data_IF_621275551401
#
_entry.id   IF_621275551401
#
_cell.length_a   1.000
_cell.length_b   1.000
_cell.length_c   1.000
_cell.angle_alpha   90.00
_cell.angle_beta   90.00
_cell.angle_gamma   90.00
#
_symmetry.space_group_name_H-M   'P 1'
#
loop_
_entity.id
_entity.type
_entity.pdbx_description
1 polymer ?
#
# COMPACT_ATOMS: atom_id res chain seq x y z
N UNK A 1 -24.36 25.49 23.53
CA UNK A 1 -23.82 25.73 24.72
C UNK A 1 -22.63 24.83 25.09
N UNK A 2 -21.51 25.00 24.77
CA UNK A 2 -20.46 24.98 25.20
C UNK A 2 -19.43 25.99 24.88
N UNK A 3 -18.50 26.07 26.14
CA UNK A 3 -17.57 27.38 25.88
C UNK A 3 -16.13 26.60 24.71
N UNK A 4 -15.40 27.37 24.30
CA UNK A 4 -14.38 27.46 23.82
C UNK A 4 -13.93 29.17 24.33
N UNK A 5 -12.36 28.38 25.25
CA UNK A 5 -11.54 29.29 25.53
C UNK A 5 -10.28 29.44 24.52
N UNK A 6 -10.51 30.76 23.90
CA UNK A 6 -9.99 31.53 23.35
C UNK A 6 -8.73 32.39 24.03
N UNK A 7 -7.02 31.92 24.59
CA UNK A 7 -6.22 32.19 24.86
C UNK A 7 -5.76 33.31 24.15
N UNK A 8 -5.16 34.74 24.75
CA UNK A 8 -5.01 35.50 24.35
C UNK A 8 -3.41 35.67 24.01
N UNK A 9 -3.24 36.65 23.06
CA UNK A 9 -2.14 37.28 22.17
C UNK A 9 -1.68 38.20 23.35
N UNK A 10 -0.27 38.10 23.98
CA UNK A 10 0.08 38.68 25.01
C UNK A 10 0.92 40.24 24.37
N UNK A 11 -0.21 41.26 24.99
CA UNK A 11 0.37 43.01 24.31
C UNK A 11 1.67 43.01 24.78
N UNK A 12 2.66 43.52 23.86
CA UNK A 12 4.04 44.17 24.55
C UNK A 12 3.86 45.58 24.09
N UNK A 13 3.85 46.29 25.08
CA UNK A 13 3.76 47.71 25.34
C UNK A 13 4.94 48.15 25.26
N UNK A 14 5.68 49.51 24.76
CA UNK A 14 6.46 49.94 24.48
C UNK A 14 6.61 50.94 25.19
N UNK A 15 7.52 50.94 26.45
CA UNK A 15 7.95 52.23 27.06
C UNK A 15 8.83 51.66 28.31
N UNK A 16 10.23 52.11 28.15
CA UNK A 16 11.35 52.22 28.74
C UNK A 16 12.75 52.98 28.51
N UNK A 17 12.50 54.07 27.63
CA UNK A 17 13.62 54.78 27.08
C UNK A 17 13.59 55.63 28.67
N UNK A 18 15.12 55.35 29.06
CA UNK A 18 15.58 56.26 30.30
C UNK A 18 17.07 56.38 29.14
N UNK A 19 17.41 57.73 29.25
CA UNK A 19 18.69 58.17 28.93
C UNK A 19 19.92 57.56 30.00
N UNK A 20 20.82 57.03 29.41
CA UNK A 20 21.95 57.74 30.35
C UNK A 20 23.18 58.16 29.43
N UNK A 21 23.08 59.49 29.42
CA UNK A 21 24.24 60.07 29.17
C UNK A 21 25.33 59.24 29.71
N UNK A 22 26.44 59.03 29.00
CA UNK A 22 27.75 58.83 28.93
C UNK A 22 28.39 59.61 28.19
N UNK A 23 29.18 61.07 29.06
CA UNK A 23 30.15 61.39 28.83
C UNK A 23 31.33 61.50 27.61
N UNK A 24 31.33 62.48 26.51
CA UNK A 24 32.38 62.25 25.82
C UNK A 24 33.85 62.85 26.63
N UNK A 25 34.00 61.55 26.94
CA UNK A 25 35.97 61.79 27.88
C UNK A 25 36.63 60.61 27.02
N UNK A 26 37.22 61.58 26.28
CA UNK A 26 38.74 61.18 25.07
C UNK A 26 39.72 60.50 26.50
N UNK A 27 39.97 59.35 26.66
CA UNK A 27 41.01 58.91 27.18
C UNK A 27 41.67 57.74 26.20
N UNK A 28 42.68 57.98 25.92
CA UNK A 28 43.90 56.87 25.34
C UNK A 28 43.12 56.05 24.37
N UNK A 29 43.56 56.09 23.33
CA UNK A 29 44.25 55.03 22.29
C UNK A 29 45.57 54.29 22.39
N UNK A 30 46.11 54.36 23.60
CA UNK A 30 47.48 53.28 23.88
C UNK A 30 47.23 52.11 25.21
N UNK A 31 45.38 51.91 25.09
CA UNK A 31 45.74 50.64 25.97
C UNK A 31 45.48 49.15 25.41
N UNK A 32 45.58 49.39 23.98
CA UNK A 32 45.20 47.41 23.35
C UNK A 32 46.68 46.83 22.81
N UNK A 33 47.51 47.39 23.39
CA UNK A 33 48.84 47.19 22.87
C UNK A 33 49.80 46.17 24.28
N UNK A 34 49.27 46.10 25.13
CA UNK A 34 49.70 45.44 25.94
C UNK A 34 49.23 44.02 26.33
N UNK A 35 48.30 43.42 25.87
CA UNK A 35 47.96 42.15 26.14
C UNK A 35 48.23 41.38 25.41
N UNK A 36 48.91 41.44 24.30
CA UNK A 36 49.63 41.17 22.79
C UNK A 36 50.55 39.65 23.25
N UNK A 37 51.37 39.74 24.76
CA UNK A 37 51.99 38.84 24.74
C UNK A 37 52.17 37.95 26.09
N UNK A 38 51.20 37.35 26.16
CA UNK A 38 50.91 36.43 27.56
C UNK A 38 50.89 34.95 25.92
N UNK A 39 52.03 34.43 25.38
CA UNK A 39 51.71 33.39 24.66
C UNK A 39 51.52 32.19 25.28
N UNK A 40 49.99 31.98 25.83
CA UNK A 40 50.08 30.77 26.42
C UNK A 40 50.68 29.56 26.11
N UNK A 41 52.18 28.87 26.66
CA UNK A 41 52.88 28.06 25.97
C UNK A 41 51.88 26.68 26.11
N UNK A 42 51.14 25.78 25.08
CA UNK A 42 50.90 24.83 25.23
C UNK A 42 52.14 23.92 25.27
N UNK A 43 52.01 22.95 26.47
CA UNK A 43 53.22 22.03 26.28
C UNK A 43 53.50 20.87 24.88
N UNK A 44 54.44 20.58 24.51
CA UNK A 44 54.86 19.65 23.43
C UNK A 44 54.01 18.57 23.18
N UNK A 45 53.58 17.85 24.62
CA UNK A 45 53.20 16.87 24.62
C UNK A 45 51.72 17.25 24.45
N UNK A 46 51.08 17.87 24.87
CA UNK A 46 49.51 18.11 24.21
C UNK A 46 49.63 18.77 22.57
N UNK A 47 50.40 19.12 21.95
CA UNK A 47 50.39 19.08 20.65
C UNK A 47 50.90 18.33 19.84
N UNK A 48 51.75 17.34 20.58
CA UNK A 48 51.90 16.09 19.56
C UNK A 48 50.13 15.08 20.18
N UNK A 49 49.33 14.92 21.05
CA UNK A 49 48.69 14.03 21.34
C UNK A 49 47.23 14.89 20.20
N UNK A 50 47.13 16.32 20.10
CA UNK A 50 46.47 17.07 19.22
C UNK A 50 46.60 16.48 17.72
N UNK A 51 47.83 16.74 17.32
CA UNK A 51 47.94 15.44 15.72
C UNK A 51 47.36 14.69 15.23
N UNK A 52 47.81 14.04 16.44
CA UNK A 52 47.64 12.52 16.56
C UNK A 52 45.49 12.27 16.67
N UNK A 53 45.14 13.01 16.95
CA UNK A 53 43.80 12.93 17.02
C UNK A 53 43.14 14.04 15.85
N UNK A 54 43.61 14.70 15.35
CA UNK A 54 43.53 15.16 14.26
C UNK A 54 43.45 14.38 12.98
N UNK A 55 44.67 13.72 13.06
CA UNK A 55 45.01 12.56 11.93
C UNK A 55 44.26 11.42 11.94
N UNK A 56 43.44 10.98 12.96
CA UNK A 56 42.53 10.14 13.37
C UNK A 56 41.18 10.69 13.47
N UNK A 57 40.83 12.02 12.48
CA UNK A 57 39.31 12.50 12.70
C UNK A 57 38.62 12.09 11.89
N UNK A 58 37.56 11.28 11.98
CA UNK A 58 35.97 11.20 11.24
C UNK A 58 36.04 12.51 9.90
N UNK A 59 36.03 11.84 8.86
CA UNK A 59 35.23 12.87 7.78
C UNK A 59 34.11 13.50 7.98
N UNK A 60 33.87 14.54 7.39
CA UNK A 60 32.77 15.84 7.64
C UNK A 60 31.35 14.80 6.84
N UNK A 61 31.62 14.38 6.10
CA UNK A 61 30.72 13.24 5.57
C UNK A 61 30.16 11.61 6.25
N UNK A 62 31.41 11.37 7.01
CA UNK A 62 30.67 10.51 7.69
C UNK A 62 30.33 10.90 9.16
N UNK A 63 30.36 12.06 9.58
CA UNK A 63 29.86 13.06 11.11
C UNK A 63 28.44 13.29 10.21
N UNK A 64 28.28 13.79 8.85
CA UNK A 64 26.89 13.81 8.38
C UNK A 64 25.85 12.19 8.67
N UNK A 65 26.45 11.78 7.78
CA UNK A 65 26.01 10.23 7.86
C UNK A 65 25.58 9.45 9.14
N UNK A 66 26.53 9.64 10.39
CA UNK A 66 26.11 9.37 11.84
C UNK A 66 25.12 10.64 11.87
N UNK A 67 24.40 11.38 11.23
CA UNK A 67 23.70 12.54 12.02
C UNK A 67 24.14 13.27 12.91
N UNK A 68 25.54 13.63 13.40
CA UNK A 68 25.70 14.76 13.76
C UNK A 68 26.20 15.56 13.62
N UNK A 69 26.47 15.77 12.29
CA UNK A 69 26.69 16.83 11.67
C UNK A 69 25.47 16.81 10.49
N UNK A 70 24.73 18.43 10.82
CA UNK A 70 23.34 18.21 9.72
C UNK A 70 23.91 18.37 8.39
N UNK A 71 22.69 17.66 7.15
CA UNK A 71 23.42 17.51 6.17
C UNK A 71 22.54 18.80 5.51
N UNK A 72 23.12 20.13 6.21
CA UNK A 72 22.28 21.63 5.28
C UNK A 72 23.40 22.57 4.71
N UNK A 73 23.12 22.67 3.69
CA UNK A 73 24.02 23.89 2.72
C UNK A 73 23.39 25.30 3.43
N UNK A 74 22.87 25.41 4.91
CA UNK A 74 22.27 26.51 4.99
C UNK A 74 22.93 26.55 6.39
N UNK A 75 23.92 28.08 6.67
CA UNK A 75 24.01 28.42 7.99
C UNK A 75 23.83 28.08 9.24
N UNK A 76 24.78 27.78 9.89
CA UNK A 76 23.96 27.20 11.11
C UNK A 76 23.01 27.91 11.91
N UNK A 77 23.03 28.91 11.64
CA UNK A 77 21.88 29.54 12.38
C UNK A 77 20.25 29.59 12.39
N UNK A 78 20.28 28.91 11.03
CA UNK A 78 18.68 28.58 10.17
C UNK A 78 18.67 27.15 10.21
N UNK A 79 19.60 26.27 10.68
CA UNK A 79 19.41 25.03 10.83
C UNK A 79 18.36 24.71 11.47
N UNK A 80 18.02 24.84 12.88
CA UNK A 80 16.79 25.02 13.55
C UNK A 80 15.48 25.01 13.02
N UNK A 81 15.63 26.13 12.15
CA UNK A 81 14.07 26.62 11.65
C UNK A 81 13.78 25.68 10.51
N UNK A 82 14.68 25.23 9.34
CA UNK A 82 14.86 24.13 8.63
C UNK A 82 14.10 23.38 8.88
N UNK A 83 14.64 22.55 9.99
CA UNK A 83 14.20 21.39 10.44
C UNK A 83 12.44 21.31 10.80
N UNK A 84 12.43 22.62 11.41
CA UNK A 84 11.35 22.81 12.09
C UNK A 84 10.23 22.67 11.29
N UNK A 85 10.69 23.43 10.02
CA UNK A 85 9.32 23.65 8.41
C UNK A 85 9.43 22.33 8.18
N UNK A 86 10.56 21.75 7.79
CA UNK A 86 10.30 19.96 6.99
C UNK A 86 9.88 19.14 8.03
N UNK A 87 9.77 19.22 9.70
CA UNK A 87 9.00 18.47 10.51
C UNK A 87 7.35 18.84 10.15
N UNK A 88 7.05 19.98 9.96
CA UNK A 88 5.72 20.53 9.96
C UNK A 88 5.05 20.59 8.91
N UNK A 89 6.28 19.89 7.41
CA UNK A 89 5.64 19.68 6.46
C UNK A 89 5.66 18.01 6.32
N UNK A 90 6.10 17.34 7.21
CA UNK A 90 6.12 15.93 7.30
C UNK A 90 5.14 15.81 8.40
N UNK A 91 4.39 16.48 8.63
CA UNK A 91 3.57 15.93 9.79
C UNK A 91 1.85 16.30 9.02
N UNK A 92 2.03 17.71 7.94
CA UNK A 92 0.58 18.09 7.27
C UNK A 92 0.93 16.88 6.63
N UNK A 93 1.88 16.25 5.68
CA UNK A 93 1.80 14.77 4.95
C UNK A 93 1.16 13.45 5.60
N UNK A 94 1.41 13.22 6.46
CA UNK A 94 1.80 12.11 7.15
C UNK A 94 0.00 12.25 8.09
N UNK A 95 -0.93 13.55 8.36
CA UNK A 95 -1.79 13.65 9.01
C UNK A 95 -2.46 13.56 7.16
N UNK A 96 -2.42 13.96 6.23
CA UNK A 96 -3.45 13.82 5.21
C UNK A 96 -3.20 12.83 4.50
N UNK A 97 -2.12 11.47 4.73
CA UNK A 97 -2.23 10.33 4.54
C UNK A 97 -2.73 9.22 5.34
N UNK A 98 -3.01 10.01 6.77
CA UNK A 98 -3.71 8.78 7.87
C UNK A 98 -5.40 8.96 7.53
N UNK A 99 -5.85 10.35 7.22
CA UNK A 99 -7.21 10.34 6.78
C UNK A 99 -7.83 9.68 5.38
N UNK A 100 -6.83 9.78 4.87
CA UNK A 100 -7.12 9.02 3.34
C UNK A 100 -6.76 7.35 3.47
N UNK A 101 -6.55 7.12 4.75
CA UNK A 101 -6.22 5.75 5.23
C UNK A 101 -7.30 4.23 4.56
N UNK A 102 -7.17 3.65 4.01
CA UNK A 102 -7.84 2.28 3.65
C UNK A 102 -7.90 1.23 4.46
N UNK A 103 -9.32 0.97 5.02
CA UNK A 103 -9.90 0.45 5.82
C UNK A 103 -8.82 -1.31 5.65
N UNK A 104 -8.71 -1.76 6.93
CA UNK A 104 -8.43 -3.21 6.71
C UNK A 104 -9.21 -3.98 6.30
N UNK A 105 -10.48 -4.12 5.93
CA UNK A 105 -11.10 -4.64 5.15
C UNK A 105 -10.99 -4.48 3.98
N UNK A 106 -11.12 -3.27 3.17
CA UNK A 106 -10.60 -2.86 1.84
C UNK A 106 -9.07 -3.57 1.49
N UNK A 107 -8.40 -3.81 2.01
CA UNK A 107 -7.13 -4.00 1.79
C UNK A 107 -7.08 -5.45 1.97
N UNK A 108 -8.50 -6.62 2.58
CA UNK A 108 -8.46 -7.36 2.34
C UNK A 108 -9.36 -8.32 1.19
N UNK A 109 -9.82 -7.14 0.72
CA UNK A 109 -10.84 -7.67 -0.37
C UNK A 109 -10.04 -7.27 -1.51
N UNK A 110 -9.09 -6.51 -1.58
CA UNK A 110 -8.23 -5.93 -2.56
C UNK A 110 -6.82 -6.88 -2.50
N UNK A 111 -6.52 -7.89 -2.09
CA UNK A 111 -5.89 -9.08 -1.65
C UNK A 111 -4.41 -8.60 -1.28
N UNK A 112 -4.17 -7.10 -0.84
CA UNK A 112 -2.92 -6.66 -0.33
C UNK A 112 -2.44 -7.07 1.00
N UNK A 113 -4.09 -7.47 2.07
CA UNK A 113 -3.99 -7.64 3.26
C UNK A 113 -4.09 -9.12 3.04
N UNK A 114 -3.56 -10.62 3.97
CA UNK A 114 -4.07 -11.72 4.00
C UNK A 114 -5.08 -11.74 5.37
N UNK A 115 -5.89 -13.29 5.26
CA UNK A 115 -6.98 -13.01 6.79
C UNK A 115 -6.09 -12.88 8.02
N UNK A 116 -7.33 -11.82 8.46
CA UNK A 116 -6.09 -11.81 10.05
C UNK A 116 -6.24 -12.41 11.02
N UNK A 117 -7.21 -13.81 10.91
CA UNK A 117 -7.16 -14.67 11.43
C UNK A 117 -5.85 -15.46 12.14
N UNK A 118 -5.16 -15.63 11.52
CA UNK A 118 -3.74 -16.22 11.43
C UNK A 118 -2.93 -14.94 11.61
N UNK A 119 -2.28 -15.28 13.26
CA UNK A 119 -0.67 -14.91 13.64
C UNK A 119 0.04 -14.50 12.35
N UNK A 120 1.11 -13.40 11.97
CA UNK A 120 1.38 -12.60 11.23
C UNK A 120 2.75 -13.59 11.01
N UNK A 121 3.27 -13.77 11.45
CA UNK A 121 4.35 -15.46 11.81
C UNK A 121 4.49 -16.57 11.44
N UNK A 122 2.74 -17.07 11.09
CA UNK A 122 2.16 -17.88 10.47
C UNK A 122 1.54 -18.07 9.15
N UNK A 123 1.13 -17.27 9.00
CA UNK A 123 0.31 -16.57 7.38
C UNK A 123 1.03 -17.32 6.56
N UNK A 124 2.24 -17.07 6.28
CA UNK A 124 3.09 -17.80 5.39
C UNK A 124 3.35 -19.41 5.44
N UNK A 125 2.88 -19.94 6.64
CA UNK A 125 2.97 -21.55 6.21
C UNK A 125 1.58 -21.88 6.21
N UNK A 126 0.47 -21.14 6.65
CA UNK A 126 -0.90 -21.60 6.27
C UNK A 126 -0.76 -21.32 5.30
N UNK A 127 -0.59 -20.60 4.17
CA UNK A 127 -0.61 -20.40 2.56
C UNK A 127 -0.11 -21.46 1.84
N UNK A 128 0.80 -22.12 2.37
CA UNK A 128 1.71 -23.10 1.75
C UNK A 128 1.06 -24.15 2.11
N UNK A 129 0.27 -24.65 3.35
CA UNK A 129 -0.77 -25.72 3.83
C UNK A 129 -1.73 -25.17 2.99
N UNK A 130 -2.47 -24.33 2.35
CA UNK A 130 -3.87 -24.19 2.00
C UNK A 130 -3.32 -24.49 0.55
N UNK A 131 -2.43 -24.12 -0.43
CA UNK A 131 -1.92 -24.11 -1.52
C UNK A 131 -1.94 -25.91 -1.78
N UNK A 132 -0.84 -26.38 -1.00
CA UNK A 132 -0.66 -27.89 -1.08
C UNK A 132 -2.37 -29.07 -0.91
N UNK A 133 -2.82 -28.22 0.08
CA UNK A 133 -4.43 -29.01 -0.28
C UNK A 133 -4.91 -29.19 -0.98
N UNK A 134 -4.80 -28.01 -1.72
CA UNK A 134 -5.21 -27.39 -2.74
C UNK A 134 -4.98 -28.25 -4.15
N UNK A 135 -3.74 -28.17 -4.23
CA UNK A 135 -2.96 -29.07 -5.16
C UNK A 135 -3.45 -30.56 -4.99
N UNK A 136 -3.67 -30.78 -3.55
CA UNK A 136 -3.74 -32.61 -3.58
C UNK A 136 -5.33 -33.30 -4.40
N UNK A 137 -6.11 -31.91 -3.64
CA UNK A 137 -7.71 -31.86 -3.98
C UNK A 137 -7.68 -31.76 -5.64
N UNK A 138 -7.09 -30.80 -6.49
CA UNK A 138 -7.26 -31.10 -7.85
C UNK A 138 -6.66 -31.98 -8.18
N UNK A 139 -5.52 -32.59 -7.77
CA UNK A 139 -4.95 -34.01 -8.75
C UNK A 139 -5.95 -34.73 -8.60
N UNK A 140 -6.81 -35.03 -7.39
CA UNK A 140 -7.54 -36.48 -7.29
C UNK A 140 -8.46 -36.14 -7.94
N UNK A 141 -9.01 -34.59 -8.09
CA UNK A 141 -10.24 -34.29 -8.90
C UNK A 141 -9.65 -34.69 -10.87
N UNK A 142 -8.51 -34.36 -11.22
CA UNK A 142 -7.95 -34.73 -12.34
C UNK A 142 -8.12 -36.01 -12.53
N UNK A 143 -7.44 -36.91 -12.04
CA UNK A 143 -7.37 -38.11 -11.58
C UNK A 143 -8.58 -38.78 -12.45
N UNK A 144 -9.72 -38.36 -11.50
CA UNK A 144 -11.32 -38.74 -11.66
C UNK A 144 -12.01 -38.28 -12.87
N UNK A 145 -11.48 -37.51 -13.89
CA UNK A 145 -12.25 -36.54 -14.52
C UNK A 145 -13.05 -37.31 -15.99
N UNK A 146 -14.60 -37.22 -15.83
CA UNK A 146 -14.94 -38.18 -16.57
C UNK A 146 -14.80 -37.54 -17.66
N UNK A 147 -14.72 -38.28 -18.72
CA UNK A 147 -14.20 -38.79 -20.24
C UNK A 147 -16.07 -37.55 -20.69
N UNK A 148 -15.20 -36.88 -22.09
CA UNK A 148 -16.60 -36.67 -22.59
C UNK A 148 -17.86 -37.45 -23.24
N UNK A 149 -17.69 -38.63 -23.49
CA UNK A 149 -18.67 -39.61 -24.06
C UNK A 149 -19.86 -40.12 -22.18
N UNK A 150 -18.81 -40.19 -21.42
CA UNK A 150 -19.73 -39.97 -20.32
C UNK A 150 -20.57 -39.08 -19.99
N UNK A 151 -20.31 -37.67 -20.17
CA UNK A 151 -21.15 -36.49 -20.00
C UNK A 151 -22.26 -36.50 -21.15
N UNK A 152 -22.09 -36.59 -22.24
CA UNK A 152 -23.00 -37.14 -22.86
C UNK A 152 -24.38 -38.34 -22.45
N UNK A 153 -23.69 -39.32 -22.24
CA UNK A 153 -24.34 -40.22 -21.60
C UNK A 153 -25.21 -39.44 -20.37
N UNK A 154 -24.58 -38.91 -19.70
CA UNK A 154 -25.40 -38.15 -18.96
C UNK A 154 -26.69 -37.46 -18.99
N UNK A 155 -26.27 -36.92 -20.27
CA UNK A 155 -26.96 -35.63 -20.46
C UNK A 155 -26.43 -34.40 -20.06
N UNK A 156 -25.30 -34.08 -19.77
CA UNK A 156 -24.67 -33.03 -19.22
C UNK A 156 -24.69 -32.59 -20.83
N UNK A 157 -23.45 -32.63 -21.39
CA UNK A 157 -23.03 -32.80 -22.76
C UNK A 157 -23.66 -33.30 -24.00
N UNK A 158 -23.70 -32.24 -24.92
CA UNK A 158 -24.55 -32.67 -26.31
C UNK A 158 -23.86 -33.57 -26.95
N UNK A 159 -24.13 -34.49 -27.73
CA UNK A 159 -23.81 -35.20 -29.03
C UNK A 159 -23.34 -34.57 -30.63
N UNK A 160 -23.43 -33.25 -30.04
CA UNK A 160 -23.04 -32.82 -31.39
C UNK A 160 -21.75 -32.13 -31.68
N UNK A 161 -21.20 -32.34 -33.00
CA UNK A 161 -19.67 -31.84 -33.58
C UNK A 161 -19.88 -30.58 -33.74
N UNK A 162 -20.40 -29.14 -33.42
CA UNK A 162 -21.37 -28.18 -33.31
C UNK A 162 -19.96 -27.42 -32.33
N UNK A 163 -19.96 -25.91 -32.41
CA UNK A 163 -19.08 -25.83 -32.01
C UNK A 163 -20.29 -25.05 -30.48
N UNK A 164 -19.24 -24.52 -29.31
CA UNK A 164 -20.19 -24.82 -28.20
C UNK A 164 -21.12 -23.73 -28.67
N UNK A 165 -21.16 -22.61 -28.56
CA UNK A 165 -21.27 -21.34 -28.50
C UNK A 165 -22.72 -21.35 -29.78
N UNK A 166 -22.48 -22.20 -30.66
CA UNK A 166 -24.07 -22.29 -32.02
C UNK A 166 -25.01 -23.80 -31.05
N UNK A 167 -24.19 -24.58 -29.99
CA UNK A 167 -25.31 -25.42 -29.39
C UNK A 167 -26.51 -24.82 -29.03
N UNK A 168 -26.88 -24.30 -28.44
CA UNK A 168 -28.33 -23.35 -28.49
C UNK A 168 -29.31 -23.43 -29.29
N UNK A 169 -28.31 -22.54 -30.80
CA UNK A 169 -29.39 -22.25 -31.72
C UNK A 169 -29.86 -23.53 -33.06
N UNK A 170 -29.13 -24.42 -32.72
CA UNK A 170 -28.78 -25.89 -33.31
C UNK A 170 -30.10 -26.91 -32.53
N UNK A 171 -30.04 -26.60 -31.45
CA UNK A 171 -31.29 -26.91 -30.56
C UNK A 171 -32.57 -26.47 -30.62
N UNK A 172 -32.47 -24.85 -31.04
CA UNK A 172 -33.61 -24.61 -30.77
C UNK A 172 -34.42 -24.53 -32.54
N UNK A 173 -33.44 -25.06 -33.21
CA UNK A 173 -33.77 -25.41 -34.73
C UNK A 173 -34.47 -26.74 -34.83
N UNK A 174 -33.75 -27.86 -33.97
CA UNK A 174 -33.91 -28.94 -33.79
C UNK A 174 -35.15 -29.43 -34.07
N UNK A 175 -35.49 -28.43 -32.17
CA UNK A 175 -36.64 -28.48 -31.28
C UNK A 175 -37.56 -28.29 -31.93
N UNK A 176 -37.74 -27.00 -33.11
CA UNK A 176 -38.44 -26.41 -33.88
C UNK A 176 -39.10 -27.24 -35.00
N UNK A 177 -38.29 -27.91 -35.57
CA UNK A 177 -38.15 -29.04 -36.92
C UNK A 177 -39.03 -30.01 -36.11
N UNK A 178 -38.63 -30.84 -34.98
CA UNK A 178 -39.42 -31.86 -34.96
C UNK A 178 -40.68 -31.88 -34.06
N UNK A 179 -40.97 -30.50 -33.86
CA UNK A 179 -42.53 -30.04 -33.06
C UNK A 179 -43.36 -29.88 -34.62
N UNK A 180 -42.80 -29.22 -35.64
CA UNK A 180 -43.42 -29.36 -36.99
C UNK A 180 -43.52 -30.77 -37.37
N UNK A 181 -42.87 -31.57 -37.53
CA UNK A 181 -42.95 -33.26 -38.37
C UNK A 181 -44.19 -33.59 -36.78
N UNK A 182 -43.77 -33.78 -35.63
CA UNK A 182 -44.84 -34.36 -34.72
C UNK A 182 -46.30 -34.26 -34.80
N UNK A 183 -46.34 -32.30 -34.86
CA UNK A 183 -47.75 -32.02 -35.30
C UNK A 183 -48.22 -32.29 -36.78
N UNK A 184 -47.35 -32.75 -37.87
CA UNK A 184 -47.74 -33.27 -39.02
C UNK A 184 -48.43 -35.28 -39.34
N UNK A 185 -47.63 -35.47 -38.48
CA UNK A 185 -47.96 -37.29 -37.90
C UNK A 185 -49.28 -37.00 -36.60
N UNK A 186 -49.49 -36.00 -36.18
CA UNK A 186 -50.34 -36.51 -34.98
C UNK A 186 -51.69 -35.98 -35.37
N UNK A 187 -51.54 -35.27 -36.83
CA UNK A 187 -52.87 -34.18 -37.44
C UNK A 187 -52.92 -35.81 -38.51
N UNK A 188 -52.27 -36.18 -38.62
CA UNK A 188 -52.74 -37.72 -39.47
C UNK A 188 -52.89 -38.79 -38.73
N UNK A 189 -52.98 -38.44 -37.25
CA UNK A 189 -53.08 -39.94 -36.47
C UNK A 189 -54.76 -40.63 -37.45
N UNK A 190 -54.57 -41.90 -37.36
CA UNK A 190 -55.80 -43.12 -38.07
C UNK A 190 -56.89 -42.91 -36.82
N UNK A 191 -58.54 -42.50 -37.32
CA UNK A 191 -59.08 -43.20 -36.10
C UNK A 191 -59.20 -44.50 -35.69
N UNK A 192 -59.88 -44.39 -34.54
CA UNK A 192 -59.98 -45.55 -33.55
C UNK A 192 -60.44 -46.35 -34.55
N UNK A 193 -61.59 -46.67 -35.38
CA UNK A 193 -62.18 -47.48 -36.31
C UNK A 193 -61.47 -48.00 -37.18
N UNK A 194 -60.06 -46.83 -38.01
CA UNK A 194 -59.45 -47.54 -39.34
C UNK A 194 -58.56 -48.37 -38.48
N UNK A 195 -58.23 -48.59 -37.00
CA UNK A 195 -56.68 -49.19 -36.31
C UNK A 195 -58.15 -50.49 -36.07
N UNK A 196 -59.52 -50.56 -36.00
CA UNK A 196 -60.16 -51.75 -36.00
C UNK A 196 -59.68 -52.68 -37.29
N UNK A 197 -60.40 -51.80 -38.40
CA UNK A 197 -60.23 -52.56 -39.82
C UNK A 197 -58.98 -52.57 -39.91
N UNK A 198 -57.53 -52.56 -39.65
CA UNK A 198 -56.38 -52.85 -39.49
C UNK A 198 -55.76 -53.86 -38.90
N UNK A 199 -57.33 -54.21 -38.18
CA UNK A 199 -56.68 -55.27 -36.49
C UNK A 199 -55.83 -55.35 -35.58
N UNK A 200 -55.14 -53.96 -35.59
CA UNK A 200 -54.48 -53.45 -34.36
C UNK A 200 -55.42 -53.35 -33.23
N UNK A 201 -56.53 -52.84 -33.10
CA UNK A 201 -57.07 -52.20 -31.70
C UNK A 201 -58.80 -54.02 -31.94
N UNK A 202 -58.99 -53.64 -30.86
CA UNK A 202 -60.20 -55.31 -30.82
C UNK A 202 -61.57 -54.57 -30.82
#
# INVERSE_FOLDING_TARGET
MASIDNATPATIDPQAAVAGQTDLANEDASGLATRASEVHHIPEEEKKRLELLIKNRADAKELQDKNILKHSNVAPALQAAQAELLRNQLEDKLEGRLERRPDVQDLVNRGILKDQKIAPALQDKAEALQRSQLEDKLEGRLERRPEAQDLVKRGILKDSKIAPALHEKAEALQRSQLEDKLGKEVAARPTPDELKAKGILQ
#
